data_IF_425448487736
#
_entry.id   IF_425448487736
#
_cell.length_a   1.000
_cell.length_b   1.000
_cell.length_c   1.000
_cell.angle_alpha   90.00
_cell.angle_beta   90.00
_cell.angle_gamma   90.00
#
_symmetry.space_group_name_H-M   'P 1'
#
loop_
_entity.id
_entity.type
_entity.pdbx_description
1 polymer ?
#
# COMPACT_ATOMS: atom_id res chain seq x y z
N UNK A 1 -0.06 -13.67 12.60
CA UNK A 1 -0.04 -14.19 11.42
C UNK A 1 1.64 -14.59 12.02
N UNK A 2 1.93 -15.88 12.08
CA UNK A 2 2.92 -16.50 12.71
C UNK A 2 4.45 -16.25 12.22
N UNK A 3 5.67 -16.65 12.99
CA UNK A 3 7.26 -16.60 12.87
C UNK A 3 7.18 -17.27 11.70
N UNK A 4 6.32 -18.75 11.83
CA UNK A 4 6.94 -19.58 11.08
C UNK A 4 6.55 -19.72 9.42
N UNK A 5 5.80 -18.50 8.91
CA UNK A 5 5.96 -18.00 7.61
C UNK A 5 6.95 -17.32 7.15
N UNK A 6 7.83 -17.48 7.71
CA UNK A 6 8.91 -16.73 7.87
C UNK A 6 10.21 -16.79 7.38
N UNK A 7 10.37 -18.12 8.31
CA UNK A 7 11.68 -19.00 7.80
C UNK A 7 11.23 -19.98 6.48
N UNK A 8 10.09 -19.90 6.09
CA UNK A 8 9.85 -20.12 4.97
C UNK A 8 10.40 -18.88 3.93
N UNK A 9 10.04 -17.63 4.16
CA UNK A 9 10.06 -16.69 3.17
C UNK A 9 11.66 -16.10 2.91
N UNK A 10 12.37 -16.32 3.89
CA UNK A 10 13.92 -16.21 3.99
C UNK A 10 14.81 -17.19 3.14
N UNK A 11 14.61 -17.98 2.84
CA UNK A 11 15.42 -19.57 1.72
C UNK A 11 14.51 -19.21 0.57
N UNK A 12 12.93 -18.83 0.67
CA UNK A 12 12.20 -18.61 -0.64
C UNK A 12 12.19 -17.41 -1.54
N UNK A 13 13.01 -16.37 -1.88
CA UNK A 13 13.09 -15.39 -2.06
C UNK A 13 12.56 -15.18 -3.61
N UNK A 14 12.51 -16.29 -4.31
CA UNK A 14 12.56 -16.47 -5.51
C UNK A 14 10.73 -17.02 -5.49
N UNK A 15 10.32 -17.41 -4.62
CA UNK A 15 8.79 -17.90 -4.63
C UNK A 15 8.21 -16.90 -4.28
N UNK A 16 8.31 -15.64 -3.20
CA UNK A 16 8.18 -14.88 -2.96
C UNK A 16 7.57 -13.79 -3.94
N UNK A 17 9.09 -13.18 -4.66
CA UNK A 17 9.43 -12.52 -6.01
C UNK A 17 8.16 -13.03 -7.50
N UNK A 18 7.75 -14.45 -7.19
CA UNK A 18 7.20 -14.54 -8.52
C UNK A 18 5.53 -14.67 -7.60
N UNK A 19 5.22 -14.75 -6.28
CA UNK A 19 4.06 -14.68 -6.15
C UNK A 19 3.48 -13.22 -5.82
N UNK A 20 4.56 -12.07 -5.58
CA UNK A 20 4.07 -10.94 -5.50
C UNK A 20 4.18 -10.05 -7.16
N UNK A 21 4.65 -10.72 -7.78
CA UNK A 21 4.68 -10.21 -8.95
C UNK A 21 3.82 -10.42 -9.83
N UNK A 22 2.67 -11.64 -9.95
CA UNK A 22 2.01 -12.53 -10.54
C UNK A 22 0.85 -11.28 -9.87
N UNK A 23 0.36 -11.46 -8.48
CA UNK A 23 -0.55 -10.64 -7.87
C UNK A 23 -0.73 -9.19 -8.65
N UNK A 24 0.55 -8.80 -8.63
CA UNK A 24 0.44 -7.26 -8.71
C UNK A 24 0.12 -7.23 -10.50
N UNK A 25 0.38 -7.47 -11.03
CA UNK A 25 -0.02 -7.52 -12.61
C UNK A 25 -0.03 -8.60 -13.75
N UNK A 26 -1.06 -8.53 -14.28
CA UNK A 26 -1.01 -9.65 -15.79
C UNK A 26 0.58 -9.12 -16.67
N UNK A 27 0.85 -7.95 -16.86
CA UNK A 27 2.03 -7.53 -17.83
C UNK A 27 3.15 -8.47 -17.54
N UNK A 28 3.43 -9.36 -18.70
CA UNK A 28 4.74 -9.82 -18.75
C UNK A 28 6.60 -9.40 -17.58
N UNK A 29 6.01 -8.07 -18.96
CA UNK A 29 7.37 -7.16 -18.58
C UNK A 29 7.34 -6.72 -17.13
N UNK A 30 6.15 -6.05 -16.93
CA UNK A 30 6.05 -5.22 -15.81
C UNK A 30 6.44 -6.94 -14.62
N UNK A 31 5.77 -7.73 -14.69
CA UNK A 31 6.20 -8.68 -14.05
C UNK A 31 7.67 -8.60 -13.47
N UNK A 32 8.19 -8.97 -14.54
CA UNK A 32 9.71 -9.14 -13.95
C UNK A 32 10.46 -8.11 -13.39
N UNK A 33 10.33 -6.59 -13.83
CA UNK A 33 10.65 -5.45 -13.11
C UNK A 33 10.60 -6.27 -11.59
N UNK A 34 8.78 -6.13 -11.34
CA UNK A 34 8.79 -6.42 -9.80
C UNK A 34 9.33 -7.71 -9.67
N UNK A 35 9.68 -8.70 -9.91
CA UNK A 35 10.08 -10.15 -9.33
C UNK A 35 11.50 -9.42 -8.71
N UNK A 36 12.56 -8.90 -10.23
CA UNK A 36 13.27 -8.53 -9.94
C UNK A 36 13.91 -7.33 -8.49
N UNK A 37 13.08 -6.54 -8.56
CA UNK A 37 12.98 -5.28 -7.71
C UNK A 37 12.85 -6.24 -6.10
N UNK A 38 12.19 -7.41 -5.87
CA UNK A 38 11.68 -7.87 -4.69
C UNK A 38 13.29 -8.92 -4.32
N UNK A 39 13.90 -9.24 -5.22
CA UNK A 39 14.82 -10.33 -5.15
C UNK A 39 16.12 -9.22 -4.72
N UNK A 40 15.84 -7.77 -5.08
CA UNK A 40 16.71 -7.30 -4.24
C UNK A 40 17.01 -6.53 -3.12
N UNK A 41 16.13 -6.68 -2.75
CA UNK A 41 15.88 -6.60 -1.08
C UNK A 41 16.86 -7.34 -0.12
N UNK A 42 17.50 -7.18 0.47
CA UNK A 42 18.65 -7.62 1.27
C UNK A 42 17.39 -8.09 2.67
N UNK A 43 17.89 -9.63 2.16
CA UNK A 43 17.22 -10.22 3.72
C UNK A 43 16.47 -9.78 5.08
N UNK A 44 17.90 -8.82 5.91
CA UNK A 44 17.83 -8.63 6.66
C UNK A 44 17.00 -7.14 6.66
N UNK A 45 17.04 -6.41 5.99
CA UNK A 45 16.30 -5.30 5.68
C UNK A 45 14.66 -5.40 5.79
N UNK A 46 14.59 -6.61 5.03
CA UNK A 46 13.01 -7.17 4.90
C UNK A 46 12.78 -7.41 6.26
N UNK A 47 13.24 -8.25 7.17
CA UNK A 47 12.99 -8.57 8.18
C UNK A 47 12.78 -7.43 9.09
N UNK A 48 13.68 -6.61 9.11
CA UNK A 48 13.75 -5.45 10.14
C UNK A 48 12.20 -4.50 9.44
N UNK A 49 12.08 -3.91 8.76
CA UNK A 49 11.24 -3.48 8.11
C UNK A 49 9.70 -4.36 8.59
N UNK A 50 9.80 -5.90 8.25
CA UNK A 50 8.28 -6.24 9.09
C UNK A 50 8.44 -6.46 10.53
N UNK A 51 9.44 -6.63 11.26
CA UNK A 51 9.63 -6.19 12.67
C UNK A 51 8.95 -4.53 13.00
N UNK A 52 9.74 -3.78 12.40
CA UNK A 52 8.97 -2.29 13.04
C UNK A 52 7.52 -2.03 12.41
N UNK A 53 7.40 -2.75 11.25
CA UNK A 53 5.86 -2.10 10.56
C UNK A 53 5.00 -3.09 11.73
N UNK A 54 5.20 -3.79 12.36
CA UNK A 54 4.41 -4.99 13.42
C UNK A 54 4.27 -3.89 14.94
N UNK A 55 5.26 -3.39 14.75
CA UNK A 55 5.01 -2.25 16.24
C UNK A 55 4.67 -1.19 16.45
N UNK A 56 4.61 -0.61 15.25
CA UNK A 56 4.06 0.47 14.49
C UNK A 56 3.16 0.55 14.88
N UNK A 57 2.52 1.75 15.73
CA UNK A 57 1.24 2.64 15.86
C UNK A 57 1.37 3.91 15.73
N UNK A 58 0.93 4.50 14.98
CA UNK A 58 0.64 5.56 14.74
C UNK A 58 -0.95 6.43 15.10
N UNK A 59 -1.84 5.84 15.66
CA UNK A 59 -3.34 6.61 16.19
C UNK A 59 -3.20 7.38 16.32
N UNK A 60 -2.48 7.63 17.64
CA UNK A 60 -2.50 9.02 18.51
C UNK A 60 -1.61 9.85 18.07
N UNK A 61 -1.07 10.07 16.94
CA UNK A 61 -0.44 11.22 15.80
C UNK A 61 -1.29 11.60 14.72
N UNK A 62 -2.52 10.56 14.32
CA UNK A 62 -3.19 11.00 13.42
C UNK A 62 -3.88 12.57 13.77
N UNK A 63 -3.92 12.86 14.86
CA UNK A 63 -4.76 14.29 15.15
C UNK A 63 -3.93 15.50 15.06
N UNK A 64 -2.41 14.84 14.85
CA UNK A 64 -1.43 15.75 14.81
C UNK A 64 -0.95 16.23 13.22
N UNK A 65 -1.87 15.76 12.34
CA UNK A 65 -1.69 16.01 11.07
C UNK A 65 -1.83 17.18 10.23
N UNK A 66 -1.19 17.70 9.66
CA UNK A 66 -1.85 19.52 9.48
C UNK A 66 -1.58 19.87 7.69
N UNK A 67 -1.53 18.58 7.09
CA UNK A 67 -1.95 18.86 5.47
C UNK A 67 -3.29 18.17 5.00
N UNK A 68 -4.10 18.76 3.76
CA UNK A 68 -4.61 18.16 3.40
C UNK A 68 -4.60 16.50 2.65
N UNK A 69 -5.52 15.53 3.02
CA UNK A 69 -5.09 14.03 2.47
C UNK A 69 -5.98 13.98 1.57
N UNK A 70 -5.70 12.76 0.66
CA UNK A 70 -5.97 12.29 0.12
C UNK A 70 -6.48 10.72 -0.14
N UNK A 71 -7.47 10.36 0.15
CA UNK A 71 -7.33 8.78 0.67
C UNK A 71 -7.75 7.92 -0.64
N UNK A 72 -6.99 6.80 -1.10
CA UNK A 72 -7.09 6.64 -2.30
C UNK A 72 -7.37 4.46 -2.33
N UNK A 73 -8.83 4.38 -2.30
CA UNK A 73 -8.78 2.92 -1.89
C UNK A 73 -9.17 2.01 -3.47
N UNK A 74 -8.67 0.56 -3.24
CA UNK A 74 -9.69 -0.08 -4.44
C UNK A 74 -11.18 -0.88 -3.45
N UNK A 75 -12.24 -0.71 -4.37
CA UNK A 75 -13.33 -1.16 -4.00
C UNK A 75 -13.11 -2.59 -3.22
N UNK A 76 -12.00 -3.51 -3.89
CA UNK A 76 -12.16 -4.93 -3.13
C UNK A 76 -11.33 -4.84 -2.00
N UNK A 77 -10.73 -3.96 -1.50
CA UNK A 77 -9.92 -3.94 -0.74
C UNK A 77 -10.27 -4.16 1.23
N UNK A 78 -10.70 -5.32 1.26
CA UNK A 78 -11.54 -5.51 2.57
C UNK A 78 -10.48 -5.08 3.86
N UNK A 79 -9.10 -5.01 3.71
CA UNK A 79 -7.80 -4.69 4.65
C UNK A 79 -8.10 -3.43 4.89
N UNK A 80 -7.87 -2.53 4.21
CA UNK A 80 -8.02 -1.21 4.42
C UNK A 80 -9.33 -0.38 5.41
N UNK A 81 -10.46 -1.28 4.59
CA UNK A 81 -11.65 -1.38 4.77
C UNK A 81 -12.05 -0.99 7.04
N UNK A 82 -11.17 -2.21 7.17
CA UNK A 82 -11.15 -2.32 8.82
C UNK A 82 -10.51 -1.21 9.67
N UNK A 83 -9.97 -0.52 8.82
CA UNK A 83 -9.53 0.62 9.49
C UNK A 83 -10.04 1.64 9.82
N UNK A 84 -10.84 2.07 8.79
CA UNK A 84 -11.03 3.21 7.98
C UNK A 84 -11.78 4.11 9.16
N UNK A 85 -12.85 3.56 9.74
CA UNK A 85 -13.99 3.84 11.13
C UNK A 85 -12.67 4.74 12.18
N UNK A 86 -11.85 4.17 12.56
CA UNK A 86 -10.66 4.77 13.60
C UNK A 86 -10.18 5.55 12.96
N UNK A 87 -9.72 5.80 11.65
CA UNK A 87 -8.78 6.70 10.87
C UNK A 87 -9.58 7.92 10.37
N UNK A 88 -10.73 7.47 10.50
CA UNK A 88 -12.09 9.10 10.70
C UNK A 88 -12.03 9.68 11.49
N UNK A 89 -12.22 8.86 12.46
CA UNK A 89 -12.56 9.40 13.83
C UNK A 89 -11.72 10.29 14.98
N UNK A 90 -10.37 9.60 14.01
CA UNK A 90 -8.98 10.57 15.05
C UNK A 90 -8.73 11.39 13.73
N UNK A 91 -8.52 12.17 12.50
CA UNK A 91 -8.53 12.65 11.36
C UNK A 91 -9.17 13.33 11.26
N UNK A 92 -9.20 14.53 12.34
CA UNK A 92 -10.55 15.56 12.70
C UNK A 92 -9.92 17.16 12.07
N UNK A 93 -8.58 17.47 11.77
CA UNK A 93 -8.44 18.80 11.67
C UNK A 93 -7.52 18.93 10.38
N UNK A 94 -7.91 18.14 9.67
CA UNK A 94 -7.88 18.46 8.14
C UNK A 94 -8.57 18.21 6.76
N UNK A 95 -8.88 18.51 5.96
CA UNK A 95 -9.66 18.33 4.85
C UNK A 95 -9.52 16.91 4.15
N UNK A 96 -10.12 15.86 4.06
CA UNK A 96 -9.76 14.41 4.03
C UNK A 96 -10.66 14.23 2.42
N UNK A 97 -10.42 13.66 1.35
CA UNK A 97 -11.04 13.46 -0.04
C UNK A 97 -10.59 12.07 0.23
N UNK A 98 -11.23 11.22 -0.29
CA UNK A 98 -11.21 10.03 -0.70
C UNK A 98 -11.92 9.48 -1.87
N UNK A 99 -11.30 8.34 -2.50
CA UNK A 99 -11.85 7.71 -3.79
C UNK A 99 -11.49 6.08 -3.91
N UNK A 100 -12.59 5.64 -4.12
CA UNK A 100 -12.84 4.53 -4.21
C UNK A 100 -12.98 3.96 -5.72
N UNK A 101 -11.87 3.01 -6.43
CA UNK A 101 -11.69 2.59 -7.77
C UNK A 101 -12.00 1.11 -7.27
N UNK A 102 -12.97 1.07 -8.81
CA UNK A 102 -13.40 -0.50 -9.29
C UNK A 102 -12.29 -1.48 -9.71
N UNK A 103 -13.06 -2.60 -9.52
CA UNK A 103 -12.34 -3.72 -10.29
C UNK A 103 -10.68 -3.72 -9.59
N UNK A 104 -10.15 -3.45 -8.66
CA UNK A 104 -9.02 -3.31 -7.89
C UNK A 104 -9.28 -3.67 -5.98
N UNK A 105 -8.36 -4.38 -5.39
CA UNK A 105 -7.86 -4.59 -3.99
C UNK A 105 -7.20 -3.45 -3.74
N UNK A 106 -6.44 -4.14 -3.20
CA UNK A 106 -4.90 -2.97 -2.59
C UNK A 106 -3.99 -2.34 -3.30
N UNK A 107 -4.01 -3.17 -4.63
CA UNK A 107 -2.77 -3.26 -5.45
C UNK A 107 -3.22 -1.68 -6.60
N UNK A 108 -3.92 -0.42 -6.33
CA UNK A 108 -4.01 0.17 -6.93
C UNK A 108 -2.85 0.76 -8.48
N UNK A 109 -1.47 1.00 -7.60
CA UNK A 109 -0.81 1.55 -8.34
C UNK A 109 -0.42 0.60 -9.48
N UNK A 110 -0.07 -0.42 -10.21
CA UNK A 110 -0.20 -1.48 -10.40
C UNK A 110 -1.64 -1.58 -11.77
N UNK A 111 -2.27 -2.14 -10.98
CA UNK A 111 -3.72 -2.29 -11.76
C UNK A 111 -4.85 -1.69 -12.02
N UNK A 112 -4.84 -0.63 -11.68
CA UNK A 112 -5.31 1.05 -12.18
C UNK A 112 -4.39 2.47 -11.97
N UNK A 113 -3.19 2.23 -12.92
CA UNK A 113 -2.08 3.09 -12.89
C UNK A 113 -2.80 4.29 -13.76
N UNK A 114 -4.06 4.42 -14.75
CA UNK A 114 -4.39 5.47 -15.15
C UNK A 114 -5.38 6.09 -14.43
N UNK A 115 -5.93 5.74 -13.87
CA UNK A 115 -7.45 6.53 -12.99
C UNK A 115 -6.12 6.87 -12.07
N UNK A 116 -5.80 6.29 -10.99
CA UNK A 116 -4.69 6.66 -9.53
C UNK A 116 -3.80 7.78 -10.35
N UNK A 117 -3.29 7.99 -11.86
CA UNK A 117 -2.89 9.56 -12.38
C UNK A 117 -3.59 10.21 -12.64
N UNK A 118 -4.63 10.07 -12.85
CA UNK A 118 -6.21 10.79 -13.03
C UNK A 118 -6.30 12.08 -11.99
N UNK A 119 -6.38 11.12 -10.75
CA UNK A 119 -6.89 11.18 -9.64
C UNK A 119 -5.66 12.64 -8.66
N UNK A 120 -4.78 11.76 -8.55
CA UNK A 120 -3.47 12.80 -8.28
C UNK A 120 -3.18 13.58 -9.00
N UNK A 121 -3.43 14.05 -10.18
CA UNK A 121 -3.26 14.83 -10.88
C UNK A 121 -4.44 16.16 -10.92
N UNK A 122 -5.64 15.78 -10.29
CA UNK A 122 -6.88 16.42 -9.93
C UNK A 122 -6.37 16.96 -8.68
N UNK A 123 -6.43 16.15 -7.68
CA UNK A 123 -5.64 16.87 -6.05
C UNK A 123 -4.80 17.38 -6.36
N UNK A 124 -3.57 17.46 -6.79
CA UNK A 124 -2.36 18.29 -7.19
C UNK A 124 -2.58 19.51 -7.55
N UNK A 125 -4.04 19.82 -9.06
CA UNK A 125 -4.40 20.98 -8.75
C UNK A 125 -5.27 21.50 -7.68
N UNK A 126 -6.20 21.28 -7.21
CA UNK A 126 -6.85 21.39 -6.30
C UNK A 126 -6.64 21.77 -5.34
N UNK A 127 -4.90 21.47 -4.40
CA UNK A 127 -4.39 22.09 -3.28
C UNK A 127 -3.42 22.73 -3.65
N UNK A 128 -3.03 22.84 -4.93
CA UNK A 128 -1.61 24.26 -5.12
C UNK A 128 -2.64 25.27 -5.90
N UNK A 129 -3.85 25.69 -5.51
CA UNK A 129 -4.52 26.81 -5.46
C UNK A 129 -4.91 27.53 -4.14
#
# INVERSE_FOLDING_TARGET
MRLEIWTLALQGKSLIAFALSRVHTSNKATRNKIATSVKSVQTHVLKRWFELGKQADYRESLPELSAPLLLIYGKRDPYAKSYQEDFYSRVTRVPVQFVYIDGVGHQVPTKRSNELNAILRQFAKNVGD
#
